data_IF_264374604894
#
_entry.id   IF_264374604894
#
_cell.length_a   1.000
_cell.length_b   1.000
_cell.length_c   1.000
_cell.angle_alpha   90.00
_cell.angle_beta   90.00
_cell.angle_gamma   90.00
#
_symmetry.space_group_name_H-M   'P 1'
#
loop_
_entity.id
_entity.type
_entity.pdbx_description
1 polymer ?
#
# COMPACT_ATOMS: atom_id res chain seq x y z
N UNK A 1 -14.80 -1.25 -10.98
CA UNK A 1 -15.85 -0.55 -11.22
C UNK A 1 -16.95 -1.05 -10.39
N UNK A 2 -17.23 -2.00 -10.80
CA UNK A 2 -18.62 -2.77 -9.81
C UNK A 2 -18.94 -1.82 -8.54
N UNK A 3 -17.62 -2.12 -7.70
CA UNK A 3 -18.11 -1.82 -5.99
C UNK A 3 -18.67 -0.29 -6.23
N UNK A 4 -17.92 0.58 -6.05
CA UNK A 4 -18.49 1.97 -6.54
C UNK A 4 -19.85 2.18 -6.79
N UNK A 5 -20.34 1.24 -8.21
CA UNK A 5 -21.04 1.79 -8.28
C UNK A 5 -22.38 1.01 -7.72
N UNK A 6 -22.19 0.13 -6.33
CA UNK A 6 -22.99 -0.78 -5.81
C UNK A 6 -22.71 -0.09 -4.46
N UNK A 7 -22.23 0.99 -4.42
CA UNK A 7 -22.23 1.92 -2.96
C UNK A 7 -23.64 2.93 -3.37
N UNK A 8 -22.92 3.64 -4.43
CA UNK A 8 -24.09 4.33 -4.76
C UNK A 8 -25.19 4.31 -5.39
N UNK A 9 -25.14 3.21 -5.75
CA UNK A 9 -26.93 2.76 -6.19
C UNK A 9 -27.73 2.08 -4.87
N UNK A 10 -26.91 1.03 -4.21
CA UNK A 10 -28.09 0.88 -2.89
C UNK A 10 -27.96 2.42 -2.27
N UNK A 11 -27.15 3.11 -1.93
CA UNK A 11 -27.01 4.44 -0.87
C UNK A 11 -28.72 5.07 -1.76
N UNK A 12 -28.64 5.06 -2.99
CA UNK A 12 -29.75 6.40 -3.63
C UNK A 12 -30.83 5.35 -3.76
N UNK A 13 -31.12 4.31 -3.83
CA UNK A 13 -32.20 3.66 -3.65
C UNK A 13 -32.71 3.50 -1.78
N UNK A 14 -31.91 3.21 -1.10
CA UNK A 14 -32.44 3.32 0.14
C UNK A 14 -32.76 5.05 0.93
N UNK A 15 -32.23 5.91 0.31
CA UNK A 15 -32.43 7.23 0.53
C UNK A 15 -34.17 7.81 -0.31
N UNK A 16 -33.66 7.10 -1.53
CA UNK A 16 -35.75 7.31 -2.19
C UNK A 16 -36.60 6.54 -1.44
N UNK A 17 -36.24 5.16 -0.71
CA UNK A 17 -37.66 4.12 -0.12
C UNK A 17 -37.67 5.29 1.34
N UNK A 18 -36.16 5.71 2.29
CA UNK A 18 -37.02 6.32 3.13
C UNK A 18 -37.40 7.82 3.22
N UNK A 19 -37.27 8.48 2.31
CA UNK A 19 -38.28 9.73 1.70
C UNK A 19 -39.72 9.28 1.26
N UNK A 20 -39.63 8.23 0.22
CA UNK A 20 -40.89 8.03 -0.08
C UNK A 20 -42.26 7.71 0.72
N UNK A 21 -41.45 6.84 1.87
CA UNK A 21 -41.73 6.33 2.88
C UNK A 21 -42.49 7.29 4.22
N UNK A 22 -41.81 8.37 3.80
CA UNK A 22 -41.97 9.87 4.54
C UNK A 22 -41.45 9.69 6.13
N UNK A 23 -40.26 8.86 5.95
CA UNK A 23 -39.23 8.87 7.31
C UNK A 23 -38.63 9.61 7.22
N UNK A 24 -37.92 10.58 6.10
CA UNK A 24 -36.95 11.53 6.03
C UNK A 24 -37.36 12.53 4.97
N UNK A 25 -37.20 13.81 5.15
CA UNK A 25 -37.16 14.57 4.23
C UNK A 25 -36.34 14.87 2.98
N UNK A 26 -36.45 15.15 2.01
CA UNK A 26 -35.27 15.43 1.08
C UNK A 26 -34.32 15.98 1.43
N UNK A 27 -34.11 17.31 2.35
CA UNK A 27 -33.46 18.09 3.05
C UNK A 27 -32.77 17.57 4.24
N UNK A 28 -33.09 16.77 4.58
CA UNK A 28 -32.35 15.67 5.98
C UNK A 28 -31.53 14.83 5.16
N UNK A 29 -31.77 14.03 4.15
CA UNK A 29 -31.28 13.27 3.29
C UNK A 29 -29.92 13.62 2.61
N UNK A 30 -30.73 14.94 2.17
CA UNK A 30 -29.12 15.57 1.69
C UNK A 30 -27.89 15.82 2.44
N UNK A 31 -28.20 16.53 4.25
CA UNK A 31 -27.99 16.55 5.17
C UNK A 31 -26.89 15.61 5.63
N UNK A 32 -27.64 14.06 5.74
CA UNK A 32 -26.65 13.77 6.17
C UNK A 32 -25.97 13.05 4.94
N UNK A 33 -26.13 12.64 3.90
CA UNK A 33 -25.52 12.41 2.77
C UNK A 33 -24.03 13.66 2.51
N UNK A 34 -24.18 14.80 3.08
CA UNK A 34 -22.98 16.02 3.14
C UNK A 34 -22.36 15.63 4.14
N UNK A 35 -23.09 15.25 5.74
CA UNK A 35 -21.69 14.74 6.86
C UNK A 35 -21.38 13.46 6.38
N UNK A 36 -22.05 12.51 5.71
CA UNK A 36 -21.32 11.29 5.75
C UNK A 36 -20.05 11.31 4.24
N UNK A 37 -19.92 12.32 3.60
CA UNK A 37 -18.79 12.54 2.56
C UNK A 37 -17.84 13.52 3.84
N UNK A 38 -18.18 14.20 4.36
CA UNK A 38 -17.08 14.87 5.37
C UNK A 38 -16.91 14.16 6.05
N UNK A 39 -17.19 13.71 7.05
CA UNK A 39 -16.32 12.43 7.95
C UNK A 39 -15.31 11.56 6.90
N UNK A 40 -15.23 11.42 5.64
CA UNK A 40 -14.50 10.82 4.12
C UNK A 40 -13.51 11.62 3.83
N UNK A 41 -13.87 12.39 3.83
CA UNK A 41 -12.90 13.81 2.69
C UNK A 41 -11.94 13.41 2.96
N UNK A 42 -11.04 13.89 4.21
CA UNK A 42 -9.96 13.64 4.17
C UNK A 42 -8.92 12.55 4.16
N UNK A 43 -9.76 11.29 4.94
CA UNK A 43 -8.71 10.27 4.09
C UNK A 43 -8.90 9.87 2.66
N UNK A 44 -9.80 10.93 2.08
CA UNK A 44 -10.22 10.43 0.58
C UNK A 44 -9.04 11.34 -0.27
N UNK A 45 -8.75 12.26 0.54
CA UNK A 45 -7.33 13.68 -0.42
C UNK A 45 -6.09 12.76 0.37
N UNK A 46 -6.32 12.19 1.74
CA UNK A 46 -4.76 11.46 2.04
C UNK A 46 -4.37 9.90 1.20
N UNK A 47 -5.48 9.31 0.45
CA UNK A 47 -5.14 8.31 -0.61
C UNK A 47 -5.01 8.91 -1.75
N UNK A 48 -4.94 10.02 -2.38
CA UNK A 48 -5.01 10.38 -3.43
C UNK A 48 -3.00 11.19 -4.00
N UNK A 49 -2.69 11.84 -2.81
CA UNK A 49 -1.23 12.76 -1.94
C UNK A 49 -0.07 11.60 -1.81
N UNK A 50 -0.77 10.36 -1.32
CA UNK A 50 -0.06 9.24 -0.65
C UNK A 50 0.34 8.39 -1.77
N UNK A 51 -1.13 8.01 -2.91
CA UNK A 51 -0.41 7.41 -4.05
C UNK A 51 0.52 7.67 -4.59
N UNK A 52 0.26 9.46 -4.83
CA UNK A 52 1.47 9.99 -5.89
C UNK A 52 2.48 10.14 -4.91
N UNK A 53 2.91 10.52 -3.83
CA UNK A 53 4.35 10.82 -3.07
C UNK A 53 4.70 9.55 -3.36
N UNK A 54 4.43 8.32 -2.92
CA UNK A 54 5.16 6.86 -3.24
C UNK A 54 5.85 6.66 -5.02
N UNK A 55 4.59 7.10 -5.66
CA UNK A 55 4.33 6.68 -7.08
C UNK A 55 5.81 7.41 -7.56
N UNK A 56 5.61 8.27 -6.93
CA UNK A 56 7.03 9.71 -7.14
C UNK A 56 8.40 9.46 -7.12
N UNK A 57 8.38 8.98 -5.54
CA UNK A 57 9.77 8.07 -4.86
C UNK A 57 9.58 6.75 -6.06
N UNK A 58 9.01 5.90 -6.38
CA UNK A 58 9.23 4.95 -7.14
C UNK A 58 9.52 4.87 -8.56
N UNK A 59 8.92 6.02 -8.80
CA UNK A 59 9.85 6.51 -10.45
C UNK A 59 10.66 6.99 -10.52
N UNK A 60 11.30 7.57 -9.63
CA UNK A 60 12.84 8.19 -8.79
C UNK A 60 13.34 7.29 -8.74
N UNK A 61 13.04 5.84 -8.43
CA UNK A 61 13.74 4.82 -8.46
C UNK A 61 14.67 5.02 -7.02
N UNK A 62 14.21 5.14 -5.91
CA UNK A 62 14.61 5.84 -4.47
C UNK A 62 14.36 4.20 -4.26
N UNK A 63 13.80 3.07 -4.48
CA UNK A 63 13.42 1.86 -3.69
C UNK A 63 14.28 1.09 -4.57
N UNK A 64 14.27 1.59 -5.83
CA UNK A 64 15.39 0.16 -6.52
C UNK A 64 17.13 0.44 -5.83
N UNK A 65 17.35 1.08 -5.81
CA UNK A 65 18.52 1.66 -5.08
C UNK A 65 18.83 0.94 -3.83
N UNK A 66 17.67 1.20 -2.53
CA UNK A 66 17.61 0.21 -2.02
C UNK A 66 17.89 -1.14 -1.66
N UNK A 67 16.91 -1.51 -2.29
CA UNK A 67 16.72 -3.37 -2.67
C UNK A 67 18.05 -3.37 -3.63
N UNK A 68 18.19 -2.46 -4.44
CA UNK A 68 20.24 -3.01 -4.78
C UNK A 68 21.05 -2.99 -4.21
N UNK A 69 20.62 -2.26 -2.87
CA UNK A 69 21.87 -2.32 -1.85
C UNK A 69 22.06 -3.59 -1.23
N UNK A 70 20.97 -3.93 -0.92
CA UNK A 70 20.11 -4.76 0.39
C UNK A 70 20.93 -6.49 -0.85
N UNK A 71 20.73 -6.54 -1.90
CA UNK A 71 20.61 -7.31 -3.06
C UNK A 71 22.17 -7.59 -3.07
N UNK A 72 22.93 -7.19 -2.72
CA UNK A 72 24.24 -7.17 -2.50
C UNK A 72 24.70 -7.78 -1.62
N UNK A 73 24.46 -7.70 -0.23
CA UNK A 73 24.26 -8.47 0.52
C UNK A 73 23.62 -9.60 0.91
N UNK A 74 22.82 -10.45 -0.17
CA UNK A 74 22.40 -11.50 -0.12
C UNK A 74 22.80 -11.95 -0.60
N UNK A 75 23.93 -13.21 0.51
CA UNK A 75 24.93 -14.29 0.21
C UNK A 75 24.04 -15.66 -0.36
N UNK A 76 24.44 -16.62 -0.07
CA UNK A 76 24.12 -17.88 -0.08
C UNK A 76 23.36 -18.36 0.94
N UNK A 77 23.29 -18.12 1.81
CA UNK A 77 22.01 -18.18 3.12
C UNK A 77 20.76 -18.59 2.69
N UNK A 78 20.56 -19.54 2.37
CA UNK A 78 18.87 -19.86 2.43
C UNK A 78 18.06 -19.00 3.47
N UNK A 79 18.42 -19.06 4.86
CA UNK A 79 17.77 -18.34 5.92
C UNK A 79 18.07 -16.91 5.71
N UNK A 80 19.00 -16.27 5.49
CA UNK A 80 19.43 -15.06 4.97
C UNK A 80 18.62 -14.40 3.57
N UNK A 81 18.47 -15.34 3.32
CA UNK A 81 17.72 -14.98 1.24
C UNK A 81 16.18 -14.92 1.95
N UNK A 82 15.28 -15.86 2.81
CA UNK A 82 14.37 -15.70 3.36
C UNK A 82 13.98 -14.31 3.86
N UNK A 83 14.66 -13.81 5.16
CA UNK A 83 15.29 -12.35 5.66
C UNK A 83 15.25 -11.41 4.91
N UNK A 84 15.80 -11.56 4.20
CA UNK A 84 16.19 -10.28 2.89
C UNK A 84 15.03 -10.41 2.31
N UNK A 85 13.90 -11.43 1.77
CA UNK A 85 12.55 -11.14 0.77
C UNK A 85 11.59 -10.36 2.11
N UNK A 86 11.60 -10.77 3.17
CA UNK A 86 10.67 -10.04 4.61
C UNK A 86 10.73 -8.77 4.17
N UNK A 87 12.52 -8.60 4.46
CA UNK A 87 12.66 -7.07 4.75
C UNK A 87 12.47 -6.16 3.51
N UNK A 88 12.75 -6.50 2.03
CA UNK A 88 12.25 -6.05 0.67
C UNK A 88 10.85 -6.00 0.84
N UNK A 89 10.38 -7.37 1.01
CA UNK A 89 8.20 -6.86 0.52
C UNK A 89 8.37 -5.86 1.98
N UNK A 90 8.50 -5.62 3.33
CA UNK A 90 8.72 -4.59 3.98
C UNK A 90 8.63 -3.05 3.98
N UNK A 91 10.21 -2.99 2.85
CA UNK A 91 10.22 -1.64 2.24
C UNK A 91 9.60 -0.93 0.79
N UNK A 92 9.08 -2.35 0.52
CA UNK A 92 8.36 -2.50 -1.01
C UNK A 92 6.94 -1.99 -0.69
N UNK A 93 6.60 -2.47 0.50
CA UNK A 93 4.87 -2.36 0.65
C UNK A 93 4.84 -0.85 1.65
N UNK A 94 5.86 0.60 1.50
CA UNK A 94 6.07 1.69 1.90
C UNK A 94 4.82 2.62 1.54
N UNK A 95 4.43 2.27 0.07
CA UNK A 95 3.68 3.02 -1.04
C UNK A 95 2.25 2.34 -0.15
N UNK A 96 1.64 1.11 0.70
CA UNK A 96 0.64 1.03 0.98
C UNK A 96 0.04 0.18 -0.10
N UNK A 97 0.64 0.33 -1.44
CA UNK A 97 0.26 -0.70 -2.41
C UNK A 97 0.57 -2.39 -2.82
N UNK A 98 -0.26 -3.26 -2.35
CA UNK A 98 -0.24 -4.65 -2.95
C UNK A 98 0.26 -4.90 -4.09
N UNK A 99 0.37 -4.60 -5.07
CA UNK A 99 0.56 -4.76 -6.66
C UNK A 99 2.12 -3.89 -6.65
N UNK A 100 2.15 -3.37 -6.19
CA UNK A 100 3.77 -2.84 -6.60
C UNK A 100 4.85 -3.43 -5.59
N UNK A 101 4.16 -4.28 -3.95
CA UNK A 101 5.01 -5.42 -3.38
C UNK A 101 5.57 -5.86 -4.16
N UNK A 102 4.81 -6.99 -5.20
CA UNK A 102 4.94 -7.88 -5.91
C UNK A 102 5.61 -7.26 -6.86
N UNK A 103 5.35 -6.38 -7.53
CA UNK A 103 6.22 -6.28 -9.01
C UNK A 103 7.81 -5.67 -8.38
N UNK A 104 7.82 -5.54 -7.13
CA UNK A 104 8.99 -4.76 -6.67
C UNK A 104 9.84 -6.44 -6.03
N UNK A 105 9.06 -7.19 -5.38
CA UNK A 105 9.81 -8.04 -4.26
C UNK A 105 10.01 -9.78 -4.95
N UNK A 106 9.36 -9.75 -6.21
CA UNK A 106 9.56 -11.43 -6.67
C UNK A 106 10.50 -10.80 -7.62
N UNK A 107 10.43 -10.21 -9.12
CA UNK A 107 11.71 -9.61 -9.61
C UNK A 107 12.86 -9.59 -8.79
N UNK A 108 12.98 -9.42 -7.96
CA UNK A 108 14.49 -9.23 -7.26
C UNK A 108 14.50 -10.28 -6.81
N UNK A 109 13.94 -11.03 -6.07
CA UNK A 109 14.31 -11.94 -5.28
C UNK A 109 13.76 -13.67 -5.58
N UNK A 110 13.07 -13.63 -6.96
CA UNK A 110 13.09 -14.95 -7.01
C UNK A 110 14.29 -15.99 -8.48
N UNK A 111 14.94 -14.84 -9.01
CA UNK A 111 16.43 -15.19 -9.23
C UNK A 111 17.34 -15.87 -8.31
N UNK A 112 17.03 -15.24 -7.09
CA UNK A 112 17.87 -15.79 -6.37
C UNK A 112 17.31 -16.97 -5.39
N UNK A 113 16.25 -17.18 -5.08
CA UNK A 113 15.32 -18.50 -5.13
C UNK A 113 15.81 -19.56 -6.06
N UNK A 114 15.26 -19.67 -7.53
CA UNK A 114 15.83 -20.36 -8.45
C UNK A 114 17.24 -20.61 -7.84
N UNK A 115 18.22 -20.05 -7.94
CA UNK A 115 19.78 -20.18 -8.01
C UNK A 115 19.74 -21.08 -6.83
N UNK A 116 19.56 -20.70 -5.65
CA UNK A 116 19.29 -21.90 -3.97
C UNK A 116 18.13 -23.02 -4.09
N UNK A 117 17.60 -23.05 -4.86
CA UNK A 117 16.98 -24.37 -5.03
C UNK A 117 15.35 -24.01 -3.58
N UNK A 118 15.08 -23.03 -3.89
CA UNK A 118 14.41 -22.46 -2.70
C UNK A 118 12.49 -22.63 -3.54
N UNK A 119 11.48 -22.98 -3.03
CA UNK A 119 10.32 -23.08 -3.43
C UNK A 119 9.96 -21.64 -3.77
N UNK A 120 9.33 -21.46 -4.54
CA UNK A 120 8.41 -20.11 -4.65
C UNK A 120 7.25 -19.33 -4.18
N UNK A 121 6.87 -20.84 -3.40
CA UNK A 121 5.26 -20.81 -2.51
C UNK A 121 5.97 -19.95 -1.15
N UNK A 122 6.99 -20.13 -0.69
CA UNK A 122 8.06 -19.94 0.40
C UNK A 122 8.81 -18.25 0.12
N UNK A 123 8.77 -17.89 -1.44
CA UNK A 123 8.93 -16.52 -1.41
C UNK A 123 7.41 -15.66 -1.35
N UNK A 124 6.26 -16.11 -2.00
CA UNK A 124 5.01 -15.84 -2.29
C UNK A 124 4.38 -15.44 -0.52
N UNK A 125 4.47 -16.59 0.14
CA UNK A 125 4.14 -16.84 1.96
C UNK A 125 4.76 -15.36 2.65
N UNK A 126 6.14 -15.62 2.54
CA UNK A 126 6.63 -14.60 3.02
C UNK A 126 6.42 -13.06 2.45
N UNK A 127 6.14 -12.84 1.20
CA UNK A 127 6.23 -11.58 1.23
C UNK A 127 4.70 -11.08 1.02
N UNK A 128 3.44 -12.01 1.43
CA UNK A 128 2.14 -11.76 1.79
C UNK A 128 1.74 -11.54 3.15
N UNK A 129 2.96 -12.09 3.85
CA UNK A 129 3.23 -12.12 5.47
C UNK A 129 3.23 -10.49 5.93
N UNK A 130 4.58 -10.42 5.39
CA UNK A 130 5.18 -8.59 5.09
C UNK A 130 4.00 -7.79 4.91
N UNK A 131 3.54 -7.93 3.65
CA UNK A 131 2.63 -7.06 3.23
C UNK A 131 1.05 -6.65 3.70
N UNK A 132 0.90 -8.40 4.78
CA UNK A 132 -0.39 -8.05 5.47
C UNK A 132 -0.45 -7.37 6.53
N UNK A 133 1.12 -7.17 7.25
CA UNK A 133 1.45 -6.11 8.49
C UNK A 133 1.53 -4.66 8.09
N UNK A 134 2.38 -4.66 6.95
CA UNK A 134 2.23 -3.57 6.72
C UNK A 134 1.20 -3.13 6.09
N UNK A 135 -0.48 -3.14 5.98
CA UNK A 135 -1.30 -2.72 5.45
C UNK A 135 -1.75 -2.13 6.97
N UNK A 136 -1.35 -2.27 7.90
CA UNK A 136 -1.83 -1.41 8.98
C UNK A 136 -0.98 0.46 9.18
N UNK A 137 -0.71 0.26 8.36
CA UNK A 137 0.08 1.71 7.95
C UNK A 137 -1.30 2.53 8.15
N UNK A 138 -0.82 3.81 8.45
CA UNK A 138 -1.76 4.93 8.33
C UNK A 138 -2.68 5.21 7.35
N UNK A 139 -1.90 4.63 5.80
CA UNK A 139 -1.74 5.13 4.24
C UNK A 139 -1.99 4.03 4.12
N UNK A 140 -2.23 2.91 4.88
CA UNK A 140 -2.38 1.56 4.16
C UNK A 140 -3.80 1.13 3.90
N UNK A 141 -4.88 0.74 2.61
CA UNK A 141 -5.73 1.03 2.51
C UNK A 141 -7.24 0.14 3.17
N UNK A 142 -6.42 -0.99 4.04
CA UNK A 142 -7.34 -1.39 5.05
C UNK A 142 -7.56 -0.91 6.19
N UNK A 143 -6.64 0.29 6.08
CA UNK A 143 -6.59 1.27 7.84
C UNK A 143 -7.21 1.95 7.02
N UNK A 144 -7.23 2.76 6.42
CA UNK A 144 -8.04 3.91 5.80
C UNK A 144 -9.38 3.68 5.89
N UNK A 145 -9.75 2.62 5.07
CA UNK A 145 -10.93 2.22 4.62
C UNK A 145 -11.69 1.75 6.43
N UNK A 146 -11.36 1.61 6.99
CA UNK A 146 -11.45 1.04 8.67
C UNK A 146 -11.87 2.29 9.07
N UNK A 147 -10.89 3.33 9.29
CA UNK A 147 -11.36 4.83 9.52
C UNK A 147 -11.73 5.60 9.45
N UNK A 148 -12.05 5.57 8.06
CA UNK A 148 -13.78 5.99 7.80
C UNK A 148 -14.83 5.49 7.59
N UNK A 149 -14.98 4.00 8.61
CA UNK A 149 -15.95 3.82 8.63
C UNK A 149 -16.20 3.37 10.27
N UNK A 150 -14.98 4.21 10.76
CA UNK A 150 -15.63 4.05 12.45
C UNK A 150 -15.50 6.08 12.49
N UNK A 151 -15.74 6.45 11.81
CA UNK A 151 -15.10 7.93 11.70
C UNK A 151 -13.83 8.71 12.54
N UNK A 152 -12.97 7.81 12.37
CA UNK A 152 -11.51 8.34 12.96
C UNK A 152 -10.50 8.64 11.93
N UNK A 153 -9.61 9.47 12.64
CA UNK A 153 -8.61 9.69 11.58
C UNK A 153 -7.34 8.72 11.63
N UNK A 154 -7.07 8.36 10.53
CA UNK A 154 -6.33 7.40 10.09
C UNK A 154 -5.19 7.51 10.84
N UNK A 155 -4.77 7.78 11.52
CA UNK A 155 -3.56 8.31 12.23
C UNK A 155 -3.71 7.48 13.88
N UNK A 156 -5.04 8.19 14.33
CA UNK A 156 -5.76 8.10 15.43
C UNK A 156 -5.54 6.38 15.23
N UNK A 157 -6.39 5.93 14.39
CA UNK A 157 -6.71 4.55 14.41
C UNK A 157 -5.34 3.52 14.35
N UNK A 158 -4.12 4.32 13.51
CA UNK A 158 -3.09 3.54 13.32
C UNK A 158 -2.40 3.38 15.00
N UNK A 159 -2.21 4.50 15.84
CA UNK A 159 -1.92 4.46 17.15
C UNK A 159 -2.32 3.51 18.13
N UNK A 160 -3.44 3.11 17.80
CA UNK A 160 -4.59 2.23 18.61
C UNK A 160 -4.03 0.79 18.37
N UNK A 161 -3.31 0.69 16.65
CA UNK A 161 -3.05 -0.70 15.99
C UNK A 161 -1.85 -1.02 15.83
N UNK A 162 -0.90 -0.13 16.41
CA UNK A 162 0.48 -0.05 16.47
C UNK A 162 1.09 -1.13 17.59
N UNK A 163 1.08 -1.40 18.82
CA UNK A 163 1.01 -2.93 19.45
C UNK A 163 0.78 -3.70 18.67
N UNK A 164 -0.34 -4.12 17.92
CA UNK A 164 -0.81 -5.17 17.19
C UNK A 164 0.72 -5.15 15.67
N UNK A 165 1.03 -4.00 15.13
CA UNK A 165 1.84 -4.25 13.88
C UNK A 165 3.38 -4.18 14.15
N UNK A 166 3.71 -3.71 15.62
CA UNK A 166 4.94 -4.22 16.20
C UNK A 166 4.48 -5.87 16.31
N UNK A 167 4.25 -6.41 17.02
CA UNK A 167 4.09 -8.02 17.18
C UNK A 167 3.78 -8.72 15.93
N UNK A 168 2.99 -8.16 14.57
CA UNK A 168 3.08 -8.65 13.64
C UNK A 168 4.03 -8.69 12.80
N UNK A 169 4.95 -7.58 12.70
CA UNK A 169 6.40 -7.31 12.27
C UNK A 169 7.38 -8.54 12.96
N UNK A 170 6.96 -8.66 14.32
CA UNK A 170 8.04 -10.03 14.83
C UNK A 170 7.94 -11.07 14.31
N UNK A 171 6.23 -11.48 14.42
CA UNK A 171 5.46 -12.68 13.45
C UNK A 171 6.08 -12.59 12.19
N UNK A 172 5.82 -11.72 11.27
CA UNK A 172 6.80 -11.58 9.59
C UNK A 172 7.75 -11.97 9.79
N UNK A 173 8.82 -11.22 10.72
CA UNK A 173 10.78 -12.01 11.03
C UNK A 173 10.24 -13.29 11.27
N UNK A 174 9.54 -13.51 12.02
CA UNK A 174 9.66 -15.30 12.83
C UNK A 174 9.34 -16.13 11.32
N UNK A 175 8.15 -15.95 10.81
CA UNK A 175 7.30 -16.64 9.78
C UNK A 175 8.74 -16.74 8.39
N UNK A 176 9.56 -16.03 8.32
CA UNK A 176 10.83 -15.61 7.27
C UNK A 176 12.01 -16.72 7.83
N UNK A 177 12.26 -16.71 9.30
CA UNK A 177 13.45 -17.56 9.72
C UNK A 177 12.39 -18.93 9.76
N UNK A 178 11.62 -19.10 10.04
CA UNK A 178 11.00 -20.50 9.68
C UNK A 178 11.09 -21.25 8.67
N UNK A 179 10.55 -20.64 8.13
CA UNK A 179 10.35 -20.91 6.18
C UNK A 179 11.84 -21.11 6.07
N UNK A 180 12.59 -20.21 6.04
CA UNK A 180 14.20 -20.27 5.31
C UNK A 180 14.53 -21.35 6.22
N UNK A 181 14.46 -21.83 7.71
CA UNK A 181 14.92 -22.96 8.06
C UNK A 181 14.19 -23.99 7.63
N UNK A 182 12.62 -23.94 7.51
CA UNK A 182 12.51 -25.57 6.81
C UNK A 182 12.80 -25.65 5.21
N UNK A 183 13.30 -24.62 4.28
CA UNK A 183 13.73 -24.52 3.16
C UNK A 183 15.40 -24.84 3.12
N UNK A 184 16.09 -24.52 4.00
CA UNK A 184 17.69 -24.99 3.81
C UNK A 184 17.17 -26.59 4.37
N UNK A 185 16.12 -27.13 5.44
CA UNK A 185 16.27 -28.84 6.01
C UNK A 185 16.08 -29.32 4.82
N UNK A 186 14.84 -28.78 3.63
CA UNK A 186 14.98 -29.43 2.71
C UNK A 186 15.47 -29.58 1.21
N UNK A 187 16.18 -28.16 1.40
CA UNK A 187 17.17 -28.74 0.14
C UNK A 187 18.46 -29.57 0.43
N UNK A 188 18.79 -29.80 1.95
CA UNK A 188 19.95 -30.52 2.28
C UNK A 188 19.99 -32.00 2.74
N UNK A 189 18.09 -32.08 2.45
CA UNK A 189 18.09 -33.73 2.14
C UNK A 189 17.39 -34.03 0.93
N UNK A 190 17.67 -33.57 0.06
CA UNK A 190 17.20 -33.85 -1.72
C UNK A 190 18.11 -33.86 -2.52
N UNK A 191 20.01 -33.37 -2.06
CA UNK A 191 21.04 -33.83 -2.24
C UNK A 191 21.32 -33.12 -3.77
N UNK A 192 21.78 -33.95 -4.57
CA UNK A 192 22.86 -33.54 -6.27
C UNK A 192 21.69 -33.78 -7.06
N UNK A 193 20.34 -34.48 -6.86
CA UNK A 193 19.00 -34.87 -7.88
C UNK A 193 18.30 -33.84 -8.13
N UNK A 194 18.23 -33.02 -7.57
CA UNK A 194 17.22 -31.45 -8.32
C UNK A 194 17.60 -30.92 -9.15
N UNK A 195 19.32 -30.91 -9.45
CA UNK A 195 19.97 -29.92 -10.79
C UNK A 195 19.51 -30.07 -11.96
N UNK A 196 18.40 -30.82 -12.17
CA UNK A 196 18.16 -31.92 -13.61
C UNK A 196 16.74 -30.75 -14.28
N UNK A 197 15.83 -31.13 -12.77
CA UNK A 197 14.34 -31.10 -13.25
C UNK A 197 13.48 -29.64 -13.88
N UNK A 198 13.74 -28.57 -12.91
CA UNK A 198 13.54 -27.38 -12.28
C UNK A 198 13.98 -26.25 -13.34
N UNK A 199 15.03 -26.12 -13.84
CA UNK A 199 15.64 -25.26 -14.95
C UNK A 199 14.65 -24.76 -16.41
N UNK A 200 13.64 -25.60 -16.48
CA UNK A 200 12.84 -25.58 -17.76
C UNK A 200 11.58 -25.23 -17.94
N UNK A 201 11.31 -24.42 -17.40
CA UNK A 201 9.68 -23.67 -17.55
C UNK A 201 9.58 -22.57 -16.77
N UNK A 202 10.06 -21.68 -17.40
CA UNK A 202 9.63 -19.93 -17.10
C UNK A 202 10.28 -18.82 -17.98
N UNK A 203 9.02 -18.74 -18.92
CA UNK A 203 9.43 -17.30 -19.88
C UNK A 203 9.46 -16.54 -19.28
N UNK A 204 10.74 -15.46 -19.54
CA UNK A 204 11.32 -14.45 -18.99
C UNK A 204 10.30 -13.30 -19.57
N UNK A 205 8.98 -13.50 -19.92
CA UNK A 205 8.49 -12.21 -20.58
C UNK A 205 6.94 -11.86 -19.70
N UNK A 206 7.68 -10.87 -18.86
CA UNK A 206 6.58 -10.21 -18.32
C UNK A 206 7.64 -9.15 -17.09
N UNK A 207 8.90 -8.48 -18.06
CA UNK A 207 9.71 -7.30 -17.42
C UNK A 207 8.52 -5.67 -17.82
N UNK A 208 7.93 -6.20 -16.10
CA UNK A 208 6.96 -4.30 -16.45
C UNK A 208 7.89 -3.29 -16.32
N UNK A 209 8.30 -2.76 -17.76
CA UNK A 209 9.20 -1.60 -18.20
C UNK A 209 8.85 -0.76 -17.26
N UNK A 210 9.87 -0.73 -15.90
CA UNK A 210 9.90 0.51 -15.79
C UNK A 210 10.64 1.38 -16.57
N UNK A 211 10.42 2.82 -16.43
CA UNK A 211 10.64 3.60 -17.56
C UNK A 211 11.71 4.56 -16.95
N UNK A 212 13.20 3.85 -17.57
CA UNK A 212 14.12 4.16 -17.38
C UNK A 212 14.45 6.00 -17.30
N UNK A 213 14.21 6.34 -18.27
CA UNK A 213 13.90 7.89 -17.95
C UNK A 213 13.83 8.60 -17.16
N UNK A 214 12.66 7.91 -16.33
CA UNK A 214 11.99 8.65 -14.97
C UNK A 214 13.46 8.84 -13.83
N UNK A 215 13.78 7.66 -13.72
CA UNK A 215 15.16 7.53 -12.83
C UNK A 215 15.51 8.61 -12.42
N UNK A 216 15.83 8.95 -11.22
CA UNK A 216 16.74 10.39 -10.93
C UNK A 216 17.95 9.84 -9.41
N UNK A 217 18.97 8.94 -9.51
CA UNK A 217 19.83 7.95 -9.06
C UNK A 217 20.61 9.49 -8.09
N UNK A 218 20.97 10.76 -8.46
CA UNK A 218 21.44 11.49 -8.31
C UNK A 218 21.10 11.81 -6.99
N UNK A 219 19.50 12.49 -7.13
CA UNK A 219 18.58 12.68 -5.83
C UNK A 219 18.24 11.64 -5.15
N UNK A 220 18.71 10.97 -5.07
CA UNK A 220 18.54 9.87 -3.94
C UNK A 220 18.54 9.64 -2.53
N UNK A 221 19.83 10.61 -2.14
CA UNK A 221 19.85 11.02 -0.50
C UNK A 221 18.73 12.14 -0.56
N UNK A 222 18.46 13.01 -1.37
CA UNK A 222 17.03 14.09 -0.85
C UNK A 222 15.83 12.90 -0.84
N UNK A 223 15.49 12.15 -1.58
CA UNK A 223 14.19 11.13 -1.69
C UNK A 223 14.42 10.57 -0.41
N UNK A 224 15.37 9.96 0.03
CA UNK A 224 15.45 9.30 1.31
C UNK A 224 15.34 10.10 2.34
N UNK A 225 15.63 11.47 2.49
CA UNK A 225 15.42 12.53 3.50
C UNK A 225 14.13 13.07 3.62
N UNK A 226 13.75 13.30 2.16
CA UNK A 226 12.17 13.72 2.43
C UNK A 226 11.46 12.64 2.77
N UNK A 227 11.39 11.57 2.30
CA UNK A 227 10.66 9.99 2.65
C UNK A 227 11.00 10.23 4.02
N UNK A 228 11.89 10.00 5.00
CA UNK A 228 12.05 9.98 6.30
C UNK A 228 11.56 11.42 6.96
N UNK A 229 11.42 11.82 6.53
CA UNK A 229 10.52 13.68 7.10
C UNK A 229 9.59 13.00 6.88
N UNK A 230 8.80 13.32 5.85
CA UNK A 230 7.16 12.74 5.98
C UNK A 230 7.03 11.69 6.85
N UNK A 231 7.86 11.03 7.44
CA UNK A 231 7.27 9.76 8.13
C UNK A 231 7.48 9.93 9.64
N UNK A 232 8.39 10.89 10.05
CA UNK A 232 8.75 11.44 10.90
C UNK A 232 7.28 12.41 11.53
N UNK A 233 7.22 13.05 10.63
CA UNK A 233 5.75 13.97 10.56
C UNK A 233 4.96 13.53 10.86
N UNK A 234 4.70 12.58 10.47
CA UNK A 234 3.19 11.75 10.58
C UNK A 234 3.42 11.11 11.67
N UNK A 235 4.56 10.79 12.58
CA UNK A 235 4.41 9.54 13.46
C UNK A 235 4.12 10.56 14.41
N UNK A 236 5.18 12.21 14.79
CA UNK A 236 4.68 13.14 15.19
C UNK A 236 3.23 13.67 15.28
N UNK A 237 2.48 13.39 14.71
CA UNK A 237 1.16 14.23 14.45
C UNK A 237 0.55 15.67 14.47
N UNK A 238 1.89 15.95 13.79
CA UNK A 238 1.64 17.54 14.01
C UNK A 238 0.75 18.15 12.87
N UNK A 239 0.56 17.57 11.95
CA UNK A 239 -0.26 17.69 10.87
C UNK A 239 -0.90 16.83 10.35
N UNK A 240 -2.20 17.37 9.63
CA UNK A 240 -3.18 16.63 9.23
C UNK A 240 -2.55 15.44 8.09
N UNK A 241 -2.76 14.39 8.17
CA UNK A 241 -1.39 13.24 7.19
C UNK A 241 -1.67 13.29 5.58
N UNK A 242 -2.89 13.81 5.47
CA UNK A 242 -3.23 14.30 3.94
C UNK A 242 -2.13 15.46 3.60
N UNK A 243 -1.93 16.30 4.52
CA UNK A 243 -1.54 17.72 4.23
C UNK A 243 0.31 17.62 3.91
N UNK A 244 0.56 16.62 4.98
CA UNK A 244 2.17 15.98 5.09
C UNK A 244 2.25 15.57 3.44
N UNK A 245 1.75 14.48 3.24
CA UNK A 245 1.70 14.11 1.99
C UNK A 245 1.59 15.17 0.41
N UNK A 246 0.41 15.77 0.98
CA UNK A 246 0.69 16.84 -0.26
C UNK A 246 2.02 17.77 -0.85
N UNK A 247 2.44 18.52 0.75
CA UNK A 247 3.76 18.73 0.62
C UNK A 247 4.70 17.78 0.38
N UNK A 248 5.05 16.54 0.64
CA UNK A 248 5.55 15.69 0.22
C UNK A 248 5.75 15.62 -0.82
N UNK A 249 4.49 15.15 -1.73
CA UNK A 249 4.29 14.96 -3.28
C UNK A 249 5.08 16.45 -3.88
N UNK A 250 4.13 17.33 -3.84
CA UNK A 250 5.11 18.34 -4.38
C UNK A 250 6.44 18.78 -4.29
N UNK A 251 7.06 18.66 -2.78
CA UNK A 251 8.69 18.35 -2.93
C UNK A 251 9.20 17.72 -4.05
N UNK A 252 8.72 16.55 -3.83
CA UNK A 252 9.39 15.63 -4.23
C UNK A 252 9.36 15.38 -5.95
N UNK A 253 8.30 15.94 -6.69
CA UNK A 253 7.73 16.31 -7.87
C UNK A 253 9.21 17.34 -8.55
N UNK A 254 8.98 18.76 -7.20
CA UNK A 254 9.56 19.96 -7.73
C UNK A 254 11.12 19.58 -8.00
N UNK A 255 11.32 18.76 -7.24
CA UNK A 255 13.29 18.24 -7.11
C UNK A 255 13.55 17.52 -8.04
N UNK A 256 12.99 16.10 -8.65
CA UNK A 256 13.10 15.45 -8.84
C UNK A 256 12.25 15.54 -10.59
N UNK A 257 11.78 16.31 -10.85
CA UNK A 257 11.02 16.46 -11.94
C UNK A 257 11.09 17.64 -12.40
N UNK A 258 11.94 18.40 -13.71
CA UNK A 258 11.90 19.62 -13.99
C UNK A 258 10.71 19.69 -15.64
N UNK A 259 10.12 20.48 -15.18
CA UNK A 259 9.50 21.03 -16.67
C UNK A 259 7.52 20.63 -16.47
N UNK A 260 6.74 21.28 -16.94
CA UNK A 260 5.34 20.99 -16.88
C UNK A 260 4.48 19.47 -18.16
N UNK A 261 5.85 19.06 -18.87
CA UNK A 261 5.53 17.59 -19.79
C UNK A 261 5.51 16.64 -18.71
N UNK A 262 6.62 16.71 -18.49
CA UNK A 262 7.37 15.87 -17.43
C UNK A 262 6.12 15.48 -15.84
N UNK A 263 6.32 16.52 -15.35
CA UNK A 263 4.93 16.48 -13.66
C UNK A 263 3.74 16.75 -14.35
N UNK A 264 3.25 16.41 -15.69
CA UNK A 264 2.30 15.96 -16.31
C UNK A 264 2.15 14.65 -16.60
N UNK A 265 3.15 14.33 -16.88
CA UNK A 265 3.15 12.70 -17.09
C UNK A 265 3.32 11.48 -15.73
N UNK A 266 3.87 12.27 -14.85
CA UNK A 266 4.20 11.61 -13.82
C UNK A 266 2.86 11.75 -12.73
N UNK A 267 2.29 12.71 -12.69
CA UNK A 267 0.61 12.93 -12.21
C UNK A 267 -0.11 11.88 -12.94
N UNK A 268 0.07 11.66 -13.78
CA UNK A 268 -1.06 10.77 -14.85
C UNK A 268 -0.53 9.50 -14.92
N UNK A 269 0.43 8.92 -14.39
CA UNK A 269 0.68 7.60 -14.14
C UNK A 269 0.33 7.12 -13.28
N UNK A 270 0.22 8.22 -12.28
CA UNK A 270 -0.31 7.64 -10.89
C UNK A 270 -2.21 7.78 -10.62
N UNK A 271 -2.26 9.07 -11.48
CA UNK A 271 -3.43 9.64 -11.20
C UNK A 271 -4.81 8.42 -11.02
N UNK A 272 -4.93 7.27 -11.81
CA UNK A 272 -5.89 6.45 -11.94
C UNK A 272 -5.74 5.59 -10.64
N UNK A 273 -4.59 4.96 -10.19
CA UNK A 273 -4.81 4.74 -8.95
C UNK A 273 -5.07 5.40 -7.64
N UNK A 274 -4.69 6.40 -7.52
CA UNK A 274 -4.94 7.77 -6.46
C UNK A 274 -6.30 8.00 -6.51
N UNK A 275 -6.97 8.44 -7.96
CA UNK A 275 -8.41 8.20 -8.27
C UNK A 275 -9.77 7.66 -8.06
N UNK A 276 -9.33 5.83 -8.20
CA UNK A 276 -9.48 4.99 -8.52
C UNK A 276 -10.34 4.56 -6.47
N UNK A 277 -8.90 4.62 -6.08
CA UNK A 277 -8.96 4.54 -4.40
C UNK A 277 -9.78 5.83 -3.40
N UNK A 278 -9.80 7.35 -3.78
CA UNK A 278 -10.29 8.36 -3.50
C UNK A 278 -11.92 8.03 -3.58
N UNK A 279 -12.56 7.96 -4.64
CA UNK A 279 -13.72 7.68 -5.05
C UNK A 279 -14.33 6.82 -4.58
N UNK A 280 -13.53 5.19 -4.57
CA UNK A 280 -14.20 4.46 -3.77
C UNK A 280 -14.48 5.11 -1.84
N UNK A 281 -13.79 6.04 -1.39
CA UNK A 281 -13.89 6.25 -0.05
C UNK A 281 -15.32 7.00 -0.26
N UNK A 282 -15.24 7.99 -1.06
CA UNK A 282 -16.11 9.03 -1.28
C UNK A 282 -17.41 8.22 -1.40
N UNK A 283 -17.39 7.20 -2.17
CA UNK A 283 -18.43 6.59 -2.05
C UNK A 283 -19.51 5.85 -1.34
N UNK A 284 -18.29 5.38 -0.49
CA UNK A 284 -18.37 4.49 0.70
C UNK A 284 -18.82 5.92 2.05
N UNK A 285 -18.40 7.00 1.84
CA UNK A 285 -19.01 8.02 2.79
C UNK A 285 -20.62 8.70 2.62
N UNK A 286 -21.11 8.35 1.28
CA UNK A 286 -22.19 8.25 0.52
C UNK A 286 -23.14 7.51 1.52
N UNK A 287 -22.62 6.49 1.10
CA UNK A 287 -23.19 5.11 2.05
C UNK A 287 -23.43 5.15 3.15
N UNK A 288 -22.42 5.61 3.84
CA UNK A 288 -22.28 6.05 5.75
C UNK A 288 -23.37 7.11 5.71
N UNK A 289 -22.89 8.04 5.36
CA UNK A 289 -24.31 9.49 5.43
C UNK A 289 -26.22 8.65 5.30
N UNK A 290 -26.04 7.83 4.49
CA UNK A 290 -27.33 7.43 4.09
C UNK A 290 -27.91 5.92 5.30
N UNK A 291 -27.34 5.70 5.96
CA UNK A 291 -27.39 4.09 6.26
C UNK A 291 -26.77 4.64 7.90
N UNK A 292 -25.79 5.01 8.41
CA UNK A 292 -26.00 5.35 9.74
C UNK A 292 -26.51 6.62 10.34
N UNK A 293 -26.61 7.83 9.94
CA UNK A 293 -27.59 8.61 10.50
C UNK A 293 -29.23 8.41 10.24
N UNK A 294 -29.66 7.63 9.29
CA UNK A 294 -30.49 7.29 9.35
C UNK A 294 -30.99 6.12 10.36
N UNK A 295 -30.15 5.57 11.05
CA UNK A 295 -30.58 4.35 12.15
C UNK A 295 -30.32 4.90 13.02
N UNK A 296 -31.15 4.70 14.18
CA UNK A 296 -31.24 4.62 15.63
C UNK A 296 -30.42 4.34 16.22
N UNK A 297 -29.55 5.45 16.39
CA UNK A 297 -27.88 4.95 17.63
C UNK A 297 -28.41 4.51 18.63
N UNK A 298 -27.43 3.31 19.10
CA UNK A 298 -28.09 2.79 20.14
C UNK A 298 -26.89 3.40 21.35
N UNK A 299 -27.32 4.36 21.16
CA UNK A 299 -26.36 5.86 22.09
C UNK A 299 -27.63 6.95 22.45
N UNK A 300 -28.74 6.53 22.30
CA UNK A 300 -29.78 7.26 22.93
C UNK A 300 -30.64 6.85 23.97
#
# INVERSE_FOLDING_TARGET
>A
MYKRQAFVSVSTITAAILVATGAFTLDEMAGFIKEGVKGVHGTAVLFIFSVLFFGVMTDAGMFDKIIGALMKKVGNNVVGVALMTCLIAIIGHLDGGGASTFLITIPAMLPVYKRLHMRRETLLLICVTAMGVMNLMPWGGPTMRAASVIEMEPNDLWFQLMPMQIVGLVLAVGTAIFWGLQEKKRIAKLGDAIVAEDAGKYDDSDDGKKDEALARPQNFIFNVILTLAVIIVLVLDIFPSYYVFMVGCALGILVNYRGKKLHNSIIKSHASAGLSMASTILCAGVFLGCLLYTSPSPRD
#
